data_IF_077995329037
#
_entry.id   IF_077995329037
#
_cell.length_a   1.000
_cell.length_b   1.000
_cell.length_c   1.000
_cell.angle_alpha   90.00
_cell.angle_beta   90.00
_cell.angle_gamma   90.00
#
_symmetry.space_group_name_H-M   'P 1'
#
loop_
_entity.id
_entity.type
_entity.pdbx_description
1 polymer ?
#
# COMPACT_ATOMS: atom_id res chain seq x y z
N UNK A 1 -10.53 -6.05 59.04
CA UNK A 1 -11.91 -5.56 58.91
C UNK A 1 -12.13 -6.36 57.44
N UNK A 2 -13.06 -6.84 58.10
CA UNK A 2 -13.53 -8.02 56.89
C UNK A 2 -14.79 -7.94 56.13
N UNK A 3 -15.00 -8.51 55.03
CA UNK A 3 -15.92 -8.57 54.58
C UNK A 3 -17.32 -7.66 54.02
N UNK A 4 -18.74 -8.54 53.26
CA UNK A 4 -18.98 -8.57 51.87
C UNK A 4 -19.90 -8.64 51.31
N UNK A 5 -20.15 -8.56 49.89
CA UNK A 5 -21.42 -9.05 49.04
C UNK A 5 -21.44 -8.35 47.83
N UNK A 6 -22.08 -9.55 47.17
CA UNK A 6 -22.50 -9.91 45.73
C UNK A 6 -23.64 -10.51 46.15
N UNK A 7 -25.31 -10.05 45.55
CA UNK A 7 -25.35 -11.21 44.52
C UNK A 7 -25.67 -10.81 42.87
N UNK A 8 -25.32 -11.52 41.66
CA UNK A 8 -26.16 -12.23 41.25
C UNK A 8 -27.55 -11.89 40.48
N UNK A 9 -27.65 -12.09 39.15
CA UNK A 9 -28.84 -11.49 38.52
C UNK A 9 -28.44 -12.05 36.94
N UNK A 10 -28.19 -13.67 36.28
CA UNK A 10 -28.53 -13.50 35.15
C UNK A 10 -29.98 -14.14 34.53
N UNK A 11 -29.55 -14.20 33.53
CA UNK A 11 -30.50 -14.88 31.72
C UNK A 11 -30.19 -14.37 30.53
N UNK A 12 -29.72 -15.00 29.41
CA UNK A 12 -30.08 -16.34 29.12
C UNK A 12 -30.87 -16.04 27.79
N UNK A 13 -30.53 -16.62 26.85
CA UNK A 13 -31.11 -16.48 24.94
C UNK A 13 -29.80 -17.17 24.51
N UNK A 14 -29.43 -18.44 23.58
CA UNK A 14 -30.35 -19.48 23.07
C UNK A 14 -29.59 -19.35 21.66
N UNK A 15 -29.17 -20.17 20.81
CA UNK A 15 -29.83 -20.30 19.33
C UNK A 15 -28.21 -19.16 18.16
N UNK A 16 -27.64 -20.28 17.96
CA UNK A 16 -28.25 -21.82 16.74
C UNK A 16 -26.93 -22.24 16.29
N UNK A 17 -26.68 -23.69 15.97
CA UNK A 17 -25.89 -24.52 15.21
C UNK A 17 -25.61 -24.29 13.56
N UNK A 18 -24.68 -23.57 13.29
CA UNK A 18 -24.51 -24.19 11.92
C UNK A 18 -22.72 -24.74 11.73
N UNK A 19 -22.94 -26.06 11.72
CA UNK A 19 -21.64 -27.13 11.36
C UNK A 19 -22.14 -27.41 9.91
N UNK A 20 -21.46 -27.36 9.14
CA UNK A 20 -21.03 -27.94 7.87
C UNK A 20 -19.82 -28.94 7.61
N UNK A 21 -20.12 -29.83 7.77
CA UNK A 21 -19.02 -31.43 7.00
C UNK A 21 -17.98 -31.14 6.83
N UNK A 22 -17.02 -31.43 7.27
CA UNK A 22 -15.47 -31.74 6.90
C UNK A 22 -15.97 -33.25 6.45
N UNK A 23 -15.88 -33.01 4.97
CA UNK A 23 -15.89 -34.40 3.88
C UNK A 23 -14.18 -34.97 4.67
N UNK A 24 -14.51 -35.96 5.28
CA UNK A 24 -13.30 -36.90 5.69
C UNK A 24 -12.89 -37.55 4.26
N UNK A 25 -11.93 -37.28 3.27
CA UNK A 25 -11.41 -38.46 2.65
C UNK A 25 -10.93 -39.75 3.18
N UNK A 26 -11.42 -40.83 2.78
CA UNK A 26 -10.63 -42.08 3.31
C UNK A 26 -8.95 -42.16 2.44
N UNK A 27 -8.30 -42.64 3.42
CA UNK A 27 -7.38 -42.95 2.75
C UNK A 27 -6.98 -44.46 2.80
N UNK A 28 -7.09 -44.53 1.49
CA UNK A 28 -6.55 -45.97 1.03
C UNK A 28 -5.25 -45.83 0.75
N UNK A 29 -4.03 -46.27 1.70
CA UNK A 29 -3.29 -46.67 1.11
C UNK A 29 -2.99 -47.99 0.29
N UNK A 30 -2.45 -48.03 -0.73
CA UNK A 30 -2.32 -49.35 -1.51
C UNK A 30 -0.53 -49.84 -0.96
N UNK A 31 -0.77 -51.37 -0.56
CA UNK A 31 0.16 -52.00 0.16
C UNK A 31 1.50 -51.94 -1.30
N UNK A 32 2.73 -51.42 -1.03
CA UNK A 32 3.79 -51.69 -0.96
C UNK A 32 3.85 -52.32 -2.73
N UNK A 33 4.77 -52.10 -3.09
CA UNK A 33 5.58 -52.36 -4.41
C UNK A 33 7.00 -51.02 -4.53
N UNK A 34 7.77 -51.65 -3.61
CA UNK A 34 9.08 -50.59 -3.78
C UNK A 34 9.19 -50.60 -5.61
N UNK A 35 9.59 -49.71 -6.04
CA UNK A 35 9.36 -49.48 -7.53
C UNK A 35 11.28 -49.86 -7.70
N UNK A 36 10.85 -50.55 -8.64
CA UNK A 36 11.97 -51.12 -8.98
C UNK A 36 12.86 -49.64 -9.60
N UNK A 37 14.31 -49.32 -8.58
CA UNK A 37 14.70 -48.32 -9.20
C UNK A 37 15.53 -48.07 -10.50
N UNK A 38 14.76 -47.89 -11.05
CA UNK A 38 15.38 -48.01 -12.60
C UNK A 38 16.47 -46.56 -12.40
N UNK A 39 17.29 -46.28 -12.26
CA UNK A 39 18.28 -44.80 -12.36
C UNK A 39 17.78 -44.24 -13.56
N UNK A 40 17.34 -43.00 -13.67
CA UNK A 40 17.12 -42.44 -14.74
C UNK A 40 18.04 -42.20 -15.87
N UNK A 41 18.07 -43.00 -16.80
CA UNK A 41 19.12 -42.92 -17.61
C UNK A 41 18.45 -41.36 -18.51
N UNK A 42 18.97 -40.48 -17.60
CA UNK A 42 18.69 -39.02 -18.18
C UNK A 42 19.61 -39.19 -20.11
N UNK A 43 19.11 -39.25 -21.10
CA UNK A 43 19.82 -38.78 -22.23
C UNK A 43 20.36 -37.53 -22.44
N UNK A 44 21.00 -36.86 -21.85
CA UNK A 44 21.44 -35.48 -21.86
C UNK A 44 23.24 -35.68 -22.42
N UNK A 45 23.15 -35.11 -23.22
CA UNK A 45 24.37 -34.60 -24.56
C UNK A 45 25.56 -33.50 -23.80
N UNK A 46 25.39 -34.07 -22.23
CA UNK A 46 25.83 -32.70 -21.23
C UNK A 46 27.45 -33.00 -20.99
N UNK A 47 28.20 -31.96 -20.80
CA UNK A 47 29.53 -31.33 -20.25
C UNK A 47 29.72 -31.64 -19.39
N UNK A 48 28.81 -30.89 -18.28
CA UNK A 48 28.47 -30.45 -16.75
C UNK A 48 27.18 -30.63 -16.25
N UNK A 49 27.08 -31.02 -14.77
CA UNK A 49 25.73 -31.21 -13.69
C UNK A 49 26.35 -30.48 -12.78
N UNK A 50 25.07 -29.39 -12.33
CA UNK A 50 24.91 -28.65 -10.36
C UNK A 50 24.62 -30.04 -9.48
N UNK A 51 25.17 -29.85 -8.86
CA UNK A 51 24.79 -30.83 -7.68
C UNK A 51 24.80 -29.83 -6.34
N UNK A 52 24.38 -30.23 -5.39
CA UNK A 52 23.56 -29.51 -3.94
C UNK A 52 25.26 -29.15 -3.77
N UNK A 53 26.04 -28.04 -3.15
CA UNK A 53 26.49 -27.86 -2.79
C UNK A 53 28.17 -27.93 -3.50
N UNK A 54 27.90 -27.88 -4.66
CA UNK A 54 28.93 -27.99 -5.75
C UNK A 54 28.57 -27.49 -6.82
N UNK A 55 29.62 -26.43 -7.43
CA UNK A 55 29.07 -25.05 -8.48
C UNK A 55 29.30 -26.56 -9.52
N UNK A 56 29.67 -27.15 -10.30
CA UNK A 56 29.67 -27.55 -11.28
C UNK A 56 30.18 -29.10 -11.34
N UNK A 57 30.06 -29.99 -11.59
CA UNK A 57 30.73 -31.21 -12.33
C UNK A 57 30.93 -31.77 -13.59
N UNK A 58 31.89 -32.27 -14.10
CA UNK A 58 32.18 -32.96 -15.15
C UNK A 58 31.13 -33.98 -15.33
N UNK A 59 30.30 -34.22 -16.16
CA UNK A 59 29.83 -35.63 -16.49
C UNK A 59 29.67 -36.27 -18.01
N UNK A 60 30.61 -37.71 -18.39
CA UNK A 60 30.97 -38.24 -18.84
C UNK A 60 29.48 -39.12 -19.21
N UNK A 61 30.23 -39.11 -20.40
CA UNK A 61 28.38 -40.07 -21.42
C UNK A 61 28.63 -41.55 -20.83
N UNK A 62 27.97 -42.29 -19.67
CA UNK A 62 28.17 -43.43 -19.47
C UNK A 62 28.17 -43.36 -17.82
N UNK A 63 28.67 -42.05 -17.11
CA UNK A 63 28.90 -42.17 -15.82
C UNK A 63 27.55 -42.14 -15.05
N UNK A 64 27.75 -43.39 -14.12
CA UNK A 64 26.52 -43.62 -13.01
C UNK A 64 26.46 -41.97 -12.34
N UNK A 65 25.03 -41.17 -12.09
CA UNK A 65 24.98 -40.60 -11.01
C UNK A 65 25.09 -40.71 -9.90
N UNK A 66 25.23 -41.79 -9.08
CA UNK A 66 25.73 -42.49 -7.96
C UNK A 66 27.24 -42.45 -7.70
N UNK A 67 28.18 -42.47 -8.70
CA UNK A 67 29.75 -42.95 -8.92
C UNK A 67 29.71 -41.56 -8.86
N UNK A 68 29.75 -40.61 -9.75
CA UNK A 68 29.85 -39.16 -9.80
C UNK A 68 29.86 -38.07 -8.51
N UNK A 69 28.09 -38.56 -7.97
CA UNK A 69 27.68 -38.12 -6.68
C UNK A 69 28.78 -38.60 -5.29
N UNK A 70 29.17 -39.33 -5.38
CA UNK A 70 30.44 -40.04 -4.39
C UNK A 70 31.56 -39.36 -4.82
N UNK A 71 31.95 -39.27 -5.66
CA UNK A 71 33.52 -38.64 -5.98
C UNK A 71 33.41 -37.08 -5.60
N UNK A 72 32.11 -36.58 -6.31
CA UNK A 72 31.79 -34.72 -5.72
C UNK A 72 31.59 -34.99 -4.16
N UNK A 73 31.19 -35.43 -3.58
CA UNK A 73 31.28 -35.74 -2.32
C UNK A 73 32.11 -35.74 -1.35
N UNK A 74 33.11 -36.51 -1.83
CA UNK A 74 35.03 -36.77 -1.60
C UNK A 74 35.56 -35.49 -1.51
N UNK A 75 35.05 -34.89 -2.52
CA UNK A 75 35.84 -33.41 -2.75
C UNK A 75 35.54 -32.47 -1.77
N UNK A 76 33.88 -32.58 -2.02
CA UNK A 76 33.29 -31.11 -1.00
C UNK A 76 33.57 -31.42 0.50
N UNK A 77 33.87 -33.04 0.84
CA UNK A 77 34.17 -32.96 1.97
C UNK A 77 36.01 -32.89 2.39
N UNK A 78 36.65 -32.96 1.08
CA UNK A 78 38.09 -32.49 1.54
C UNK A 78 38.26 -30.83 1.66
N UNK A 79 37.18 -30.35 0.61
CA UNK A 79 37.13 -29.00 0.71
C UNK A 79 36.78 -28.31 2.08
N UNK A 80 35.83 -29.29 2.58
CA UNK A 80 35.03 -28.33 3.97
C UNK A 80 36.41 -27.30 5.16
N UNK A 81 35.90 -26.35 5.40
CA UNK A 81 36.53 -25.47 6.29
C UNK A 81 35.24 -25.11 7.18
N UNK A 82 36.01 -24.42 8.28
CA UNK A 82 35.49 -23.68 9.59
C UNK A 82 35.27 -22.01 9.08
N UNK A 83 33.96 -21.74 9.46
CA UNK A 83 33.84 -20.25 8.48
C UNK A 83 32.66 -19.47 9.93
N UNK A 84 32.21 -18.53 9.92
CA UNK A 84 31.51 -17.70 10.95
C UNK A 84 30.17 -17.47 9.73
N UNK A 85 28.82 -18.05 9.79
CA UNK A 85 27.88 -17.38 9.42
C UNK A 85 26.96 -15.98 10.54
N UNK A 86 26.74 -15.20 10.20
CA UNK A 86 26.29 -14.36 11.20
C UNK A 86 26.71 -14.54 13.18
N UNK A 87 25.70 -15.26 14.01
CA UNK A 87 26.51 -15.45 15.21
C UNK A 87 26.60 -17.03 15.21
N UNK A 88 26.68 -17.24 13.88
CA UNK A 88 26.88 -19.44 14.42
C UNK A 88 28.33 -19.99 13.53
N UNK A 89 29.01 -20.33 14.57
CA UNK A 89 30.46 -21.56 13.37
C UNK A 89 29.42 -22.40 12.64
N UNK A 90 30.07 -22.64 11.52
CA UNK A 90 29.87 -23.24 10.43
C UNK A 90 30.66 -24.11 10.09
N UNK A 91 30.64 -25.43 9.60
CA UNK A 91 31.90 -26.69 9.17
C UNK A 91 31.28 -26.61 7.80
N UNK A 92 31.81 -26.68 6.62
CA UNK A 92 31.39 -26.93 5.07
C UNK A 92 32.00 -26.37 3.95
N UNK A 93 31.86 -26.79 2.75
CA UNK A 93 32.77 -25.89 1.81
C UNK A 93 32.35 -24.61 1.33
N UNK A 94 33.30 -23.98 0.55
CA UNK A 94 32.38 -22.73 0.25
C UNK A 94 31.84 -22.57 -0.62
N UNK A 95 30.73 -23.04 -1.57
CA UNK A 95 29.57 -22.93 -1.72
C UNK A 95 28.33 -23.43 -0.64
N UNK A 96 28.32 -24.08 0.54
CA UNK A 96 27.95 -24.81 1.25
C UNK A 96 27.65 -22.95 2.33
N UNK A 97 28.71 -22.92 2.80
CA UNK A 97 29.07 -21.75 3.54
C UNK A 97 28.49 -20.49 2.89
N UNK A 98 28.83 -20.30 1.37
CA UNK A 98 28.32 -19.16 0.71
C UNK A 98 26.80 -18.84 0.67
N UNK A 99 26.23 -19.91 0.63
CA UNK A 99 24.63 -20.26 0.49
C UNK A 99 23.92 -20.06 1.74
N UNK A 100 24.58 -20.40 3.07
CA UNK A 100 24.35 -19.68 4.48
C UNK A 100 24.56 -18.09 4.32
N UNK A 101 25.80 -17.72 4.03
CA UNK A 101 25.63 -16.41 4.13
C UNK A 101 24.49 -15.33 3.32
N UNK A 102 24.26 -16.15 2.12
CA UNK A 102 23.37 -15.31 1.46
C UNK A 102 22.11 -15.50 2.09
N UNK A 103 21.68 -16.50 2.42
CA UNK A 103 20.03 -17.18 3.66
C UNK A 103 20.38 -15.17 4.43
N UNK A 104 21.28 -15.77 5.37
CA UNK A 104 21.25 -15.15 6.34
C UNK A 104 21.31 -13.38 5.98
N UNK A 105 22.02 -12.93 4.81
CA UNK A 105 21.69 -11.49 4.28
C UNK A 105 20.72 -11.40 4.14
N UNK A 106 19.96 -12.52 3.22
CA UNK A 106 18.43 -12.40 2.47
C UNK A 106 17.26 -12.19 4.39
N UNK A 107 17.15 -13.45 4.59
CA UNK A 107 16.97 -12.88 6.29
C UNK A 107 16.95 -11.29 6.83
N UNK A 108 18.03 -11.13 7.16
CA UNK A 108 18.01 -9.56 7.50
C UNK A 108 17.76 -8.21 6.51
N UNK A 109 17.71 -8.51 5.19
CA UNK A 109 17.04 -7.70 4.71
C UNK A 109 15.18 -8.18 5.02
N UNK A 110 14.70 -8.82 4.85
CA UNK A 110 13.67 -9.48 4.72
C UNK A 110 12.90 -8.94 6.61
N UNK A 111 13.43 -8.56 6.98
CA UNK A 111 13.64 -8.03 8.13
C UNK A 111 13.75 -6.64 8.25
N UNK A 112 14.20 -5.92 7.60
CA UNK A 112 14.34 -4.69 7.21
C UNK A 112 13.32 -4.13 6.61
N UNK A 113 12.95 -4.76 5.55
CA UNK A 113 12.17 -4.04 5.00
C UNK A 113 10.08 -4.39 5.74
N UNK A 114 10.50 -5.99 6.46
CA UNK A 114 9.32 -5.96 7.55
C UNK A 114 8.96 -4.62 8.33
N UNK A 115 9.90 -4.31 9.48
CA UNK A 115 9.96 -3.36 9.96
C UNK A 115 10.25 -1.84 9.38
N UNK A 116 10.55 -1.56 7.83
CA UNK A 116 9.94 -0.17 6.96
C UNK A 116 8.82 -0.37 6.77
N UNK A 117 8.48 -1.27 6.22
CA UNK A 117 6.54 -1.71 5.96
C UNK A 117 5.87 -1.66 7.63
N UNK A 118 5.89 -2.14 8.42
CA UNK A 118 5.39 -1.63 9.48
C UNK A 118 5.73 0.03 10.05
N UNK A 119 6.54 0.49 9.58
CA UNK A 119 6.42 2.19 10.46
C UNK A 119 5.78 2.65 8.55
N UNK A 120 5.94 2.31 8.16
CA UNK A 120 5.21 3.10 6.99
C UNK A 120 3.92 2.70 7.35
N UNK A 121 3.22 1.81 7.62
CA UNK A 121 1.91 1.49 8.05
C UNK A 121 1.27 2.56 8.96
N UNK A 122 2.60 2.43 10.20
CA UNK A 122 1.89 3.15 11.35
C UNK A 122 1.56 4.96 10.85
N UNK A 123 2.19 5.10 10.11
CA UNK A 123 2.76 6.51 9.65
C UNK A 123 1.55 7.02 8.73
N UNK A 124 0.88 5.97 7.64
CA UNK A 124 0.16 5.70 7.23
C UNK A 124 -1.30 6.11 8.02
N UNK A 125 -1.77 5.16 8.88
CA UNK A 125 -2.85 5.25 9.85
C UNK A 125 -3.19 6.45 10.63
N UNK A 126 -1.62 7.07 10.86
CA UNK A 126 -1.58 8.14 11.72
C UNK A 126 -2.55 9.68 11.18
N UNK A 127 -1.14 9.60 9.38
CA UNK A 127 -2.30 10.22 8.29
C UNK A 127 -3.77 10.06 7.96
N UNK A 128 -3.83 8.80 7.81
CA UNK A 128 -5.33 8.28 7.49
C UNK A 128 -6.69 9.01 8.61
N UNK A 129 -5.93 8.84 9.62
CA UNK A 129 -6.87 9.49 11.33
C UNK A 129 -6.91 11.22 10.73
N UNK A 130 -5.76 11.61 10.65
CA UNK A 130 -5.84 13.36 10.32
C UNK A 130 -6.61 13.58 9.05
N UNK A 131 -6.72 12.75 7.94
CA UNK A 131 -7.34 12.99 6.85
C UNK A 131 -9.21 12.63 7.00
N UNK A 132 -9.35 12.16 7.77
CA UNK A 132 -10.84 11.51 8.31
C UNK A 132 -11.39 12.97 9.32
N UNK A 133 -10.71 13.33 9.93
CA UNK A 133 -10.82 14.28 10.95
C UNK A 133 -11.10 15.80 10.07
N UNK A 134 -9.93 16.14 9.03
CA UNK A 134 -10.30 17.32 8.47
C UNK A 134 -11.36 16.97 7.57
N UNK A 135 -12.06 15.89 6.74
CA UNK A 135 -13.22 15.50 6.00
C UNK A 135 -14.80 15.95 7.03
N UNK A 136 -14.57 15.03 8.31
CA UNK A 136 -15.32 14.86 9.38
C UNK A 136 -15.61 16.63 9.83
N UNK A 137 -14.25 17.31 9.93
CA UNK A 137 -14.90 18.71 10.28
C UNK A 137 -15.33 19.78 8.96
N UNK A 138 -14.74 19.41 7.99
CA UNK A 138 -15.70 20.11 6.72
C UNK A 138 -17.13 19.60 6.52
N UNK A 139 -17.44 18.78 6.90
CA UNK A 139 -18.89 18.37 6.98
C UNK A 139 -19.77 18.87 8.56
N UNK A 140 -19.18 18.50 9.46
CA UNK A 140 -19.77 19.17 10.91
C UNK A 140 -19.91 21.15 10.13
N UNK A 141 -18.76 21.36 10.21
CA UNK A 141 -18.74 22.79 9.43
C UNK A 141 -19.91 23.82 8.73
N UNK A 142 -20.45 23.30 8.24
CA UNK A 142 -21.28 23.04 7.50
C UNK A 142 -22.06 24.20 8.28
N UNK A 143 -22.76 25.67 7.64
CA UNK A 143 -23.40 26.63 8.78
C UNK A 143 -24.69 26.24 9.13
N UNK A 144 -25.49 25.31 8.68
CA UNK A 144 -26.66 25.41 8.95
C UNK A 144 -26.71 24.28 9.88
N UNK A 145 -25.20 23.58 10.49
CA UNK A 145 -25.72 22.27 11.43
C UNK A 145 -24.63 22.90 12.78
N UNK A 146 -23.48 24.08 12.78
CA UNK A 146 -22.28 24.28 13.62
C UNK A 146 -22.68 25.14 14.90
N UNK A 147 -23.96 25.28 15.55
CA UNK A 147 -24.10 25.79 16.76
C UNK A 147 -23.61 25.41 18.12
N UNK A 148 -23.09 23.98 18.07
CA UNK A 148 -22.84 23.82 19.50
C UNK A 148 -21.25 22.87 19.91
N UNK A 149 -19.91 23.81 19.70
CA UNK A 149 -19.09 23.39 20.91
C UNK A 149 -18.39 24.46 21.00
N UNK A 150 -17.63 24.75 22.07
CA UNK A 150 -16.89 25.07 22.63
C UNK A 150 -15.19 26.06 21.64
N UNK A 151 -15.39 27.41 22.37
CA UNK A 151 -14.14 28.03 21.10
C UNK A 151 -12.61 27.45 20.91
N UNK A 152 -12.29 26.81 22.18
CA UNK A 152 -11.13 26.74 21.91
C UNK A 152 -10.86 25.02 21.48
N UNK A 153 -11.77 24.14 21.48
CA UNK A 153 -11.98 22.87 20.36
C UNK A 153 -11.60 23.39 19.43
N UNK A 154 -12.63 23.87 18.80
CA UNK A 154 -13.06 24.46 17.12
C UNK A 154 -11.48 25.00 17.32
N UNK A 155 -11.27 25.54 17.39
CA UNK A 155 -9.08 26.45 17.58
C UNK A 155 -8.43 25.09 17.28
N UNK A 156 -8.33 24.22 17.39
CA UNK A 156 -7.16 22.92 18.20
C UNK A 156 -7.98 21.91 16.91
N UNK A 157 -8.65 22.20 16.67
CA UNK A 157 -9.21 21.34 15.16
C UNK A 157 -8.83 22.16 14.37
N UNK A 158 -9.50 23.54 13.71
CA UNK A 158 -8.56 24.34 12.95
C UNK A 158 -7.77 24.56 12.89
N UNK A 159 -6.17 24.66 13.59
CA UNK A 159 -4.55 24.08 13.80
C UNK A 159 -4.32 22.77 13.15
N UNK A 160 -5.30 21.86 13.31
CA UNK A 160 -5.18 20.55 13.18
C UNK A 160 -5.56 19.94 11.38
N UNK A 161 -6.12 21.11 11.32
CA UNK A 161 -6.73 21.00 9.59
C UNK A 161 -5.40 21.83 8.96
N UNK A 162 -5.18 22.69 9.75
CA UNK A 162 -4.03 23.49 9.22
C UNK A 162 -2.85 23.16 8.59
N UNK A 163 -2.86 22.05 9.70
CA UNK A 163 -1.21 21.16 9.00
C UNK A 163 -1.60 20.13 7.93
N UNK A 164 -2.86 19.79 7.60
CA UNK A 164 -3.71 18.73 6.98
C UNK A 164 -4.05 19.24 5.40
N UNK A 165 -3.85 20.39 5.07
CA UNK A 165 -4.90 21.99 3.83
C UNK A 165 -4.05 21.08 3.02
N UNK A 166 -3.35 20.58 2.75
CA UNK A 166 -3.29 20.09 1.17
C UNK A 166 -4.35 19.06 0.42
N UNK A 167 -5.41 19.46 -0.40
CA UNK A 167 -5.92 18.53 -1.29
C UNK A 167 -5.26 17.32 -1.01
N UNK A 168 -6.06 15.69 -0.62
CA UNK A 168 -5.44 14.48 -1.26
C UNK A 168 -6.04 13.41 -1.78
N UNK A 169 -6.44 14.30 -2.86
CA UNK A 169 -7.69 13.09 -3.82
C UNK A 169 -7.72 11.83 -3.73
N UNK A 170 -6.30 11.21 -4.02
CA UNK A 170 -6.17 9.82 -4.28
C UNK A 170 -6.47 9.13 -2.92
N UNK A 171 -5.60 9.84 -1.50
CA UNK A 171 -5.92 8.77 -0.82
C UNK A 171 -7.20 9.15 0.24
N UNK A 172 -7.84 10.40 -0.35
CA UNK A 172 -9.04 10.24 -0.03
C UNK A 172 -10.21 9.25 -0.79
N UNK A 173 -10.12 9.39 -1.97
CA UNK A 173 -10.93 8.26 -2.88
C UNK A 173 -10.76 7.25 -2.36
N UNK A 174 -9.56 6.19 -1.83
CA UNK A 174 -9.14 5.23 -1.21
C UNK A 174 -9.44 5.13 0.37
N UNK A 175 -10.13 5.96 0.76
CA UNK A 175 -11.00 6.16 2.10
C UNK A 175 -12.22 5.99 1.46
N UNK A 176 -12.76 6.21 0.69
CA UNK A 176 -14.36 6.10 0.00
C UNK A 176 -14.49 4.42 -0.85
N UNK A 177 -13.61 4.11 -1.47
CA UNK A 177 -13.47 3.05 -2.12
C UNK A 177 -13.08 1.73 -1.10
N UNK A 178 -12.29 2.15 0.27
CA UNK A 178 -12.32 0.97 1.34
C UNK A 178 -13.54 0.92 2.07
N UNK A 179 -14.75 1.55 2.04
CA UNK A 179 -16.22 1.75 2.58
C UNK A 179 -16.11 2.55 4.42
N UNK A 180 -14.85 3.18 4.45
CA UNK A 180 -14.55 3.66 5.65
C UNK A 180 -15.18 5.00 5.41
N UNK A 181 -15.14 5.64 4.47
CA UNK A 181 -16.13 6.82 4.43
C UNK A 181 -17.37 6.95 3.42
N UNK A 182 -18.63 7.36 3.66
CA UNK A 182 -19.91 6.48 3.02
C UNK A 182 -20.19 7.42 2.46
N UNK A 183 -20.07 8.56 2.40
CA UNK A 183 -20.48 9.38 1.82
C UNK A 183 -20.17 10.28 0.22
N UNK A 184 -20.50 9.69 -0.58
CA UNK A 184 -20.07 9.41 -1.76
C UNK A 184 -19.99 10.76 -2.49
N UNK A 185 -21.19 11.65 -1.71
CA UNK A 185 -21.52 13.38 -2.31
C UNK A 185 -20.40 14.56 -1.80
N UNK A 186 -19.31 13.85 -1.02
CA UNK A 186 -18.49 14.76 -0.36
C UNK A 186 -17.73 14.74 -1.18
N UNK A 187 -17.45 13.84 -2.21
CA UNK A 187 -16.05 13.24 -2.77
C UNK A 187 -16.29 14.43 -3.99
N UNK A 188 -17.57 14.39 -4.25
CA UNK A 188 -17.93 15.29 -5.66
C UNK A 188 -17.82 16.56 -5.24
N UNK A 189 -18.65 16.86 -4.15
CA UNK A 189 -18.93 18.42 -3.43
C UNK A 189 -17.21 18.67 -3.55
N UNK A 190 -15.91 17.98 -3.03
CA UNK A 190 -14.64 18.92 -2.39
C UNK A 190 -13.95 18.75 -3.69
N UNK A 191 -13.93 17.72 -4.10
CA UNK A 191 -12.85 17.18 -5.80
C UNK A 191 -13.49 17.82 -7.12
N UNK A 192 -15.34 17.71 -7.23
CA UNK A 192 -15.56 17.48 -8.20
C UNK A 192 -16.03 16.29 -9.30
N UNK A 193 -15.52 15.23 -8.81
CA UNK A 193 -14.97 13.75 -9.07
C UNK A 193 -15.95 12.59 -8.20
N UNK A 194 -16.09 11.34 -8.58
CA UNK A 194 -16.91 10.51 -7.76
C UNK A 194 -15.57 9.79 -7.41
N UNK A 195 -14.74 9.58 -6.28
CA UNK A 195 -13.64 8.58 -5.84
C UNK A 195 -13.51 7.36 -6.86
N UNK A 196 -14.25 6.91 -7.47
CA UNK A 196 -13.83 5.60 -9.35
C UNK A 196 -13.15 6.34 -9.72
N UNK A 197 -13.76 8.08 -10.26
CA UNK A 197 -12.66 8.65 -11.59
C UNK A 197 -11.58 9.05 -11.22
N UNK A 198 -11.31 9.28 -9.84
CA UNK A 198 -10.29 9.66 -8.67
C UNK A 198 -9.56 8.87 -9.38
N UNK A 199 -9.55 7.60 -8.59
CA UNK A 199 -8.36 6.72 -8.74
C UNK A 199 -8.03 6.08 -10.07
N UNK A 200 -8.98 6.08 -10.94
CA UNK A 200 -8.71 5.78 -12.82
C UNK A 200 -7.49 6.91 -12.84
N UNK A 201 -7.78 8.13 -12.45
CA UNK A 201 -6.62 9.54 -12.74
C UNK A 201 -5.45 8.82 -12.38
N UNK A 202 -4.96 8.20 -11.08
CA UNK A 202 -4.14 7.54 -10.02
C UNK A 202 -3.42 6.60 -11.36
N UNK A 203 -4.73 5.81 -11.59
CA UNK A 203 -4.34 4.57 -12.31
C UNK A 203 -3.34 4.90 -13.74
N UNK A 204 -3.97 5.82 -14.46
CA UNK A 204 -3.20 6.15 -15.39
C UNK A 204 -1.91 7.40 -15.15
N UNK A 205 -1.89 7.30 -14.02
CA UNK A 205 -0.78 8.48 -13.31
C UNK A 205 -1.01 9.80 -14.32
N UNK A 206 -2.19 10.47 -13.97
CA UNK A 206 -2.58 11.43 -14.26
C UNK A 206 -2.27 12.84 -13.09
N UNK A 207 -0.74 12.87 -13.16
CA UNK A 207 -0.72 13.95 -12.00
C UNK A 207 -0.88 15.46 -12.16
N UNK A 208 -1.51 15.62 -13.09
CA UNK A 208 -1.42 17.07 -13.49
C UNK A 208 -2.91 17.63 -13.11
N UNK A 209 -3.88 16.51 -13.36
CA UNK A 209 -5.27 16.38 -12.79
C UNK A 209 -5.20 16.51 -11.39
N UNK A 210 -4.52 15.66 -11.13
CA UNK A 210 -4.90 14.92 -9.46
C UNK A 210 -4.14 16.54 -8.86
N UNK A 211 -2.99 17.11 -9.21
CA UNK A 211 -2.82 18.35 -8.81
C UNK A 211 -3.82 19.68 -8.66
N UNK A 212 -4.57 19.33 -9.39
CA UNK A 212 -5.72 20.82 -9.36
C UNK A 212 -6.72 20.19 -8.66
N UNK A 213 -7.37 18.92 -8.49
CA UNK A 213 -8.34 18.42 -7.97
C UNK A 213 -7.56 18.47 -6.50
N UNK A 214 -6.23 18.31 -6.12
CA UNK A 214 -5.85 19.15 -4.68
C UNK A 214 -5.81 20.56 -3.98
N UNK A 215 -5.85 21.42 -5.04
CA UNK A 215 -5.46 22.57 -5.37
C UNK A 215 -7.17 23.12 -4.95
N UNK A 216 -8.14 22.89 -5.09
CA UNK A 216 -9.60 23.00 -5.33
C UNK A 216 -9.62 22.59 -3.96
N UNK A 217 -9.59 21.10 -3.64
CA UNK A 217 -9.91 20.30 -2.46
C UNK A 217 -9.40 21.60 -1.20
N UNK A 218 -8.09 22.06 -1.23
CA UNK A 218 -7.28 23.29 -0.22
C UNK A 218 -8.51 24.37 -0.29
N UNK A 219 -9.04 24.77 -1.40
CA UNK A 219 -9.66 26.29 -1.58
C UNK A 219 -10.89 25.61 -0.70
N UNK A 220 -11.70 24.54 -0.44
CA UNK A 220 -12.95 24.21 0.00
C UNK A 220 -12.76 23.70 1.65
N UNK A 221 -11.71 23.33 1.70
CA UNK A 221 -11.24 23.01 3.07
C UNK A 221 -11.30 24.01 3.77
N UNK A 222 -10.80 25.43 3.19
CA UNK A 222 -10.30 26.11 4.51
C UNK A 222 -11.36 27.11 4.16
N UNK A 223 -12.57 26.98 3.67
CA UNK A 223 -13.89 27.52 3.72
C UNK A 223 -13.69 29.02 3.26
N UNK A 224 -12.76 29.13 2.38
CA UNK A 224 -12.04 30.61 1.85
C UNK A 224 -13.29 31.61 0.78
N UNK A 225 -13.64 32.19 0.79
CA UNK A 225 -14.28 33.18 -0.42
C UNK A 225 -13.40 33.04 -1.63
N UNK A 226 -13.84 32.31 -2.91
CA UNK A 226 -12.78 32.84 -3.64
C UNK A 226 -13.48 33.75 -4.74
N UNK A 227 -12.46 34.37 -5.95
CA UNK A 227 -12.94 34.90 -6.91
C UNK A 227 -13.91 34.10 -7.93
N UNK A 228 -15.09 34.06 -8.20
CA UNK A 228 -15.88 33.40 -9.47
C UNK A 228 -14.78 32.95 -10.75
N UNK A 229 -14.34 33.52 -10.74
CA UNK A 229 -13.36 33.44 -11.79
C UNK A 229 -12.48 31.83 -11.73
N UNK A 230 -12.11 31.58 -10.52
CA UNK A 230 -11.48 30.08 -9.74
C UNK A 230 -12.61 29.21 -10.40
N UNK A 231 -13.74 29.19 -9.57
CA UNK A 231 -14.99 28.42 -9.80
C UNK A 231 -14.83 28.31 -10.52
N UNK A 232 -15.12 29.26 -11.62
CA UNK A 232 -15.51 28.73 -13.33
C UNK A 232 -14.23 28.24 -14.24
N UNK A 233 -13.31 28.47 -14.04
CA UNK A 233 -11.96 27.68 -14.35
C UNK A 233 -11.97 26.39 -13.73
N UNK A 234 -11.97 26.00 -12.90
CA UNK A 234 -12.30 24.63 -12.07
C UNK A 234 -13.08 24.04 -13.06
N UNK A 235 -14.86 24.41 -13.11
CA UNK A 235 -15.37 24.17 -13.72
C UNK A 235 -15.34 23.63 -15.27
N UNK A 236 -14.86 24.45 -15.64
CA UNK A 236 -14.30 24.24 -17.18
C UNK A 236 -13.18 23.12 -17.50
N UNK A 237 -12.70 22.90 -16.24
CA UNK A 237 -11.62 21.75 -16.07
C UNK A 237 -12.23 20.25 -15.60
N UNK A 238 -13.32 20.34 -14.85
CA UNK A 238 -13.96 19.21 -14.50
C UNK A 238 -14.60 18.72 -15.81
N UNK A 239 -15.32 19.74 -16.02
CA UNK A 239 -16.47 19.45 -17.50
C UNK A 239 -15.54 18.50 -18.79
N UNK A 240 -14.18 19.38 -18.79
CA UNK A 240 -13.44 18.35 -20.47
C UNK A 240 -12.75 17.11 -19.66
N UNK A 241 -12.60 16.62 -18.28
CA UNK A 241 -12.17 15.71 -17.26
C UNK A 241 -13.23 14.20 -17.89
N UNK A 242 -14.58 15.16 -17.33
CA UNK A 242 -15.48 14.25 -17.08
C UNK A 242 -16.16 13.85 -19.02
N UNK A 243 -15.90 14.33 -19.86
CA UNK A 243 -16.53 14.73 -21.24
C UNK A 243 -14.90 13.48 -21.56
N UNK A 244 -14.03 13.47 -21.50
CA UNK A 244 -13.00 12.38 -21.85
C UNK A 244 -12.55 11.19 -20.99
N UNK A 245 -13.45 10.88 -20.39
CA UNK A 245 -13.66 9.54 -19.22
C UNK A 245 -12.20 9.80 -18.55
N UNK A 246 -12.05 11.27 -17.81
CA UNK A 246 -11.01 11.15 -17.30
C UNK A 246 -9.52 10.74 -17.50
N UNK A 247 -9.73 10.72 -18.80
CA UNK A 247 -8.12 10.57 -19.57
C UNK A 247 -7.93 11.75 -20.48
N UNK A 248 -6.32 12.38 -19.57
CA UNK A 248 -5.43 13.50 -20.02
C UNK A 248 -4.55 12.56 -20.98
N UNK A 249 -4.84 12.06 -22.19
CA UNK A 249 -3.52 11.24 -23.05
C UNK A 249 -2.27 12.56 -23.31
N UNK A 250 -1.28 11.82 -22.69
CA UNK A 250 -0.37 13.09 -22.45
C UNK A 250 0.56 13.24 -23.69
N UNK A 251 0.10 12.84 -24.65
CA UNK A 251 0.98 13.08 -26.33
C UNK A 251 -0.20 14.13 -27.39
N UNK A 252 -1.56 14.54 -27.04
CA UNK A 252 -1.85 15.18 -27.91
C UNK A 252 -2.71 16.07 -27.09
N UNK A 253 -1.96 17.41 -26.01
CA UNK A 253 -2.87 18.02 -25.34
C UNK A 253 -3.86 18.81 -25.92
N UNK A 254 -4.84 18.09 -26.23
CA UNK A 254 -5.97 19.00 -26.74
C UNK A 254 -6.28 20.41 -26.58
N UNK A 255 -5.78 21.31 -27.05
CA UNK A 255 -5.33 22.57 -26.75
C UNK A 255 -6.65 23.14 -25.76
N UNK A 256 -7.36 22.49 -25.86
CA UNK A 256 -8.56 22.86 -24.72
C UNK A 256 -8.21 22.97 -23.44
N UNK A 257 -7.59 21.70 -23.17
CA UNK A 257 -7.47 21.06 -21.75
C UNK A 257 -6.31 21.49 -20.80
N UNK A 258 -5.70 22.10 -22.48
CA UNK A 258 -4.47 22.65 -21.74
C UNK A 258 -4.58 23.87 -21.04
N UNK A 259 -5.29 24.58 -22.23
CA UNK A 259 -5.44 26.10 -22.05
C UNK A 259 -6.83 26.06 -20.64
N UNK A 260 -7.65 24.95 -20.26
CA UNK A 260 -8.03 25.06 -18.81
C UNK A 260 -7.73 24.82 -18.13
N UNK A 261 -6.15 24.07 -18.10
CA UNK A 261 -5.58 23.57 -16.66
C UNK A 261 -4.78 24.73 -16.51
N UNK A 262 -3.82 25.52 -17.84
CA UNK A 262 -3.35 26.98 -17.53
C UNK A 262 -4.11 27.81 -17.53
N UNK A 263 -5.27 28.29 -17.72
CA UNK A 263 -6.20 28.73 -16.99
C UNK A 263 -6.14 28.78 -15.57
N UNK A 264 -6.89 27.95 -14.94
CA UNK A 264 -6.84 27.35 -13.62
C UNK A 264 -5.97 27.97 -12.96
N UNK A 265 -4.37 27.29 -13.17
CA UNK A 265 -3.07 27.87 -12.54
C UNK A 265 -3.34 29.12 -12.27
N UNK A 266 -3.26 29.89 -13.47
CA UNK A 266 -3.13 31.37 -13.60
C UNK A 266 -4.28 31.84 -12.47
N UNK A 267 -5.58 31.72 -12.47
CA UNK A 267 -6.38 32.83 -12.01
C UNK A 267 -6.53 31.96 -10.20
N UNK A 268 -5.57 31.01 -10.07
CA UNK A 268 -5.60 29.90 -8.72
C UNK A 268 -4.20 31.01 -7.93
N UNK A 269 -3.25 31.20 -8.62
CA UNK A 269 -2.15 31.63 -8.19
C UNK A 269 -2.27 32.89 -7.79
N UNK A 270 -3.02 33.74 -8.86
CA UNK A 270 -3.12 35.11 -8.57
C UNK A 270 -3.91 35.16 -7.42
N UNK A 271 -5.46 34.72 -6.85
CA UNK A 271 -6.05 34.65 -5.88
C UNK A 271 -4.92 34.28 -4.79
N UNK A 272 -4.25 33.52 -5.03
CA UNK A 272 -3.31 32.74 -3.88
C UNK A 272 -2.27 34.05 -3.08
N UNK A 273 -1.87 34.55 -4.20
CA UNK A 273 -0.69 36.31 -3.94
C UNK A 273 -1.77 36.83 -3.06
N UNK A 274 -2.85 37.30 -3.50
CA UNK A 274 -3.87 38.36 -2.91
C UNK A 274 -3.96 37.72 -1.98
N UNK A 275 -4.54 36.54 -1.35
CA UNK A 275 -4.59 36.29 0.20
C UNK A 275 -3.31 36.06 1.09
N UNK A 276 -2.72 35.68 0.57
CA UNK A 276 -1.15 35.86 1.34
C UNK A 276 -1.25 37.47 1.83
N UNK A 277 -0.59 38.58 0.84
CA UNK A 277 -0.35 39.52 0.91
C UNK A 277 -1.73 40.00 1.95
N UNK A 278 -3.25 39.46 1.82
CA UNK A 278 -3.69 40.17 2.89
C UNK A 278 -3.38 39.76 4.36
N UNK A 279 -3.02 38.65 4.69
CA UNK A 279 -2.79 37.93 5.84
C UNK A 279 -1.24 38.51 6.66
N UNK A 280 -0.59 39.28 5.35
CA UNK A 280 0.68 39.51 6.05
C UNK A 280 0.22 41.13 6.36
N UNK A 281 -0.48 41.94 5.95
CA UNK A 281 -1.44 43.37 6.51
C UNK A 281 -2.20 43.13 7.68
N UNK A 282 -2.46 41.72 8.08
CA UNK A 282 -3.57 41.44 9.36
C UNK A 282 -2.64 41.13 10.24
N UNK A 283 -1.74 41.14 10.37
CA UNK A 283 0.06 40.85 11.28
C UNK A 283 0.49 42.06 11.77
#
# INVERSE_FOLDING_TARGET
MTAPGHPKGGQGGKGGKRRKNQKSQSTDQPQGQSPKNSNPTFKNKYGKVSIIGYKEAPMKKGTKIKELARDVFETIQDSAEESQVGDSFVYGNGCGIGLLQRFDQQQAEINSLKSDVQKLKGASDGYLRIRRRALATYQRDDPDKSRMYSSDLAKTIAEGNKAAHGGDAVTDAGLFDSGIENNAELMIEIYGLSYSKVLSLDDDRDYESIKILNARATIKLDKRDVPQEVEDAWKTYISLLEKNEGKCQQDDLRSEFKLAHDNFWKVHEEDRAKNQAERVRRK
#
